data_IF_530593846407
#
_entry.id   IF_530593846407
#
_cell.length_a   1.000
_cell.length_b   1.000
_cell.length_c   1.000
_cell.angle_alpha   90.00
_cell.angle_beta   90.00
_cell.angle_gamma   90.00
#
_symmetry.space_group_name_H-M   'P 1'
#
loop_
_entity.id
_entity.type
_entity.pdbx_description
1 polymer ?
#
# COMPACT_ATOMS: atom_id res chain seq x y z
N UNK A 1 -6.24 5.64 27.46
CA UNK A 1 -6.06 5.91 26.30
C UNK A 1 -7.26 5.40 25.19
N UNK A 2 -7.34 6.71 24.49
CA UNK A 2 -8.41 6.54 23.67
C UNK A 2 -7.64 6.26 22.15
N UNK A 3 -8.23 4.88 21.98
CA UNK A 3 -7.69 4.74 20.55
C UNK A 3 -7.83 5.52 19.43
N UNK A 4 -7.68 6.10 19.16
CA UNK A 4 -8.15 7.41 17.98
C UNK A 4 -8.36 5.95 16.60
N UNK A 5 -9.69 5.75 16.47
CA UNK A 5 -10.52 5.01 15.66
C UNK A 5 -9.79 5.53 14.07
N UNK A 6 -9.08 4.75 13.81
CA UNK A 6 -8.74 4.94 12.31
C UNK A 6 -9.44 5.13 11.24
N UNK A 7 -9.08 6.58 10.65
CA UNK A 7 -10.21 7.23 9.76
C UNK A 7 -10.20 5.86 8.69
N UNK A 8 -11.48 5.35 8.65
CA UNK A 8 -11.41 4.37 7.51
C UNK A 8 -12.55 5.06 6.85
N UNK A 9 -12.65 4.28 5.23
CA UNK A 9 -13.70 4.61 4.13
C UNK A 9 -14.48 3.32 3.81
N UNK A 10 -15.89 3.25 3.79
CA UNK A 10 -16.49 2.03 3.60
C UNK A 10 -16.11 2.12 1.70
N UNK A 11 -15.88 0.36 1.42
CA UNK A 11 -15.54 0.84 0.08
C UNK A 11 -16.03 -0.95 -0.54
N UNK A 12 -16.32 -1.34 -1.69
CA UNK A 12 -17.06 -2.70 -2.49
C UNK A 12 -16.06 -3.32 -3.06
N UNK A 13 -16.28 -4.20 -3.20
CA UNK A 13 -15.74 -4.96 -4.11
C UNK A 13 -14.84 -4.63 -5.28
N UNK A 14 -15.71 -3.92 -5.93
CA UNK A 14 -15.23 -3.24 -6.95
C UNK A 14 -14.20 -2.29 -6.87
N UNK A 15 -13.74 -1.44 -6.19
CA UNK A 15 -13.17 -0.24 -5.50
C UNK A 15 -12.09 -1.46 -5.27
N UNK A 16 -12.55 -2.71 -4.54
CA UNK A 16 -11.31 -3.12 -3.92
C UNK A 16 -10.38 -3.90 -5.20
N UNK A 17 -10.83 -4.43 -6.91
CA UNK A 17 -10.58 -4.61 -8.15
C UNK A 17 -9.30 -3.12 -8.86
N UNK A 18 -9.97 -2.13 -8.68
CA UNK A 18 -9.60 -1.11 -9.25
C UNK A 18 -8.57 -0.72 -8.45
N UNK A 19 -8.36 -0.59 -6.89
CA UNK A 19 -7.18 -0.75 -6.26
C UNK A 19 -6.06 -2.02 -6.24
N UNK A 20 -6.39 -3.04 -6.78
CA UNK A 20 -5.79 -3.82 -7.47
C UNK A 20 -5.20 -3.67 -8.87
N UNK A 21 -5.75 -3.34 -9.54
CA UNK A 21 -5.14 -3.33 -11.28
C UNK A 21 -4.21 -2.36 -10.89
N UNK A 22 -4.21 -0.55 -9.76
CA UNK A 22 -3.24 0.28 -9.36
C UNK A 22 -1.88 -0.08 -8.96
N UNK A 23 -2.36 -1.45 -8.16
CA UNK A 23 -0.75 -1.79 -7.62
C UNK A 23 -0.28 -3.01 -8.43
N UNK A 24 -1.15 -3.71 -9.30
CA UNK A 24 -0.10 -4.12 -10.42
C UNK A 24 0.06 -2.96 -11.31
N UNK A 25 -0.08 -1.99 -11.92
CA UNK A 25 0.51 -1.34 -12.65
C UNK A 25 1.90 -0.40 -11.92
N UNK A 26 1.26 -0.12 -10.90
CA UNK A 26 2.68 0.98 -10.22
C UNK A 26 3.74 -0.17 -9.60
N UNK A 27 3.62 -1.36 -9.58
CA UNK A 27 4.69 -2.57 -9.30
C UNK A 27 5.50 -2.90 -10.70
N UNK A 28 4.69 -3.01 -11.96
CA UNK A 28 4.78 -3.04 -12.92
C UNK A 28 6.48 -2.07 -13.69
N UNK A 29 5.52 -0.44 -13.79
CA UNK A 29 6.20 0.45 -13.60
C UNK A 29 7.44 0.99 -12.93
N UNK A 30 7.22 0.33 -11.57
CA UNK A 30 8.24 0.36 -10.69
C UNK A 30 9.49 -0.57 -11.18
N UNK A 31 9.43 -1.58 -11.50
CA UNK A 31 10.41 -2.42 -12.15
C UNK A 31 11.01 -2.03 -13.10
N UNK A 32 9.87 -2.53 -14.23
CA UNK A 32 10.74 -1.49 -15.49
C UNK A 32 11.69 -0.22 -15.25
N UNK A 33 11.33 0.59 -14.60
CA UNK A 33 12.49 1.86 -14.25
C UNK A 33 13.48 1.18 -13.44
N UNK A 34 13.49 0.64 -12.16
CA UNK A 34 14.47 -0.69 -11.67
C UNK A 34 15.46 -1.17 -12.84
N UNK A 35 14.73 -1.71 -13.58
CA UNK A 35 16.11 -2.58 -14.84
C UNK A 35 16.03 -1.53 -15.86
N UNK A 36 16.49 0.27 -15.46
CA UNK A 36 17.03 1.13 -16.41
C UNK A 36 18.19 0.80 -15.73
N UNK A 37 19.40 0.96 -17.04
CA UNK A 37 20.63 0.85 -16.38
C UNK A 37 21.25 2.44 -17.24
N UNK A 38 20.93 3.02 -17.15
CA UNK A 38 21.03 4.84 -17.86
C UNK A 38 21.75 5.25 -16.26
N UNK A 39 22.21 6.17 -17.01
CA UNK A 39 23.22 7.06 -16.01
C UNK A 39 22.01 8.26 -15.37
N UNK A 40 20.44 8.60 -15.89
CA UNK A 40 19.76 8.79 -15.77
C UNK A 40 18.40 8.60 -15.25
N UNK A 41 18.90 7.60 -14.62
CA UNK A 41 18.19 6.26 -13.36
C UNK A 41 18.13 7.47 -12.45
N UNK A 42 16.61 7.35 -11.85
CA UNK A 42 16.85 8.10 -10.70
C UNK A 42 15.25 6.94 -9.99
N UNK A 43 16.62 6.27 -8.96
CA UNK A 43 15.78 5.24 -8.07
C UNK A 43 14.85 5.57 -7.29
N UNK A 44 14.75 6.96 -7.10
CA UNK A 44 13.45 7.77 -6.08
C UNK A 44 12.11 7.33 -6.49
N UNK A 45 12.60 7.12 -7.84
CA UNK A 45 10.87 7.02 -8.58
C UNK A 45 10.81 5.38 -8.57
N UNK A 46 11.10 4.50 -8.95
CA UNK A 46 11.27 3.41 -8.71
C UNK A 46 10.63 2.74 -7.10
N UNK A 47 11.19 3.55 -6.56
CA UNK A 47 10.83 3.37 -4.70
C UNK A 47 9.30 3.73 -4.36
N UNK A 48 9.29 5.35 -4.84
CA UNK A 48 7.77 5.85 -4.85
C UNK A 48 6.77 4.88 -5.29
N UNK A 49 7.17 4.17 -6.71
CA UNK A 49 5.86 3.70 -7.12
C UNK A 49 5.69 2.72 -6.32
N UNK A 50 6.97 2.03 -5.86
CA UNK A 50 6.78 0.68 -5.07
C UNK A 50 5.94 0.96 -3.83
N UNK A 51 6.30 2.03 -3.33
CA UNK A 51 5.40 2.20 -2.60
C UNK A 51 3.86 2.55 -2.15
N UNK A 52 3.37 3.11 -3.67
CA UNK A 52 1.92 3.08 -3.84
C UNK A 52 1.44 1.93 -4.34
N UNK A 53 2.29 1.12 -5.01
CA UNK A 53 1.51 -0.19 -5.29
C UNK A 53 1.28 -0.59 -3.89
N UNK A 54 2.19 -1.19 -2.70
CA UNK A 54 1.30 -1.40 -1.67
C UNK A 54 0.63 -0.54 -0.86
N UNK A 55 0.62 0.54 -0.85
CA UNK A 55 -0.62 1.32 -0.07
C UNK A 55 -2.04 0.94 -1.27
N UNK A 56 -2.20 0.77 -2.77
CA UNK A 56 -3.25 0.04 -3.48
C UNK A 56 -3.72 -1.02 -2.82
N UNK A 57 -2.27 -2.14 -2.88
CA UNK A 57 -2.81 -3.98 -2.60
C UNK A 57 -3.43 -3.64 -0.84
N UNK A 58 -2.56 -3.10 -0.08
CA UNK A 58 -3.40 -2.78 1.43
C UNK A 58 -4.79 -2.73 0.73
N UNK A 59 -5.07 -1.43 0.19
CA UNK A 59 -6.54 -0.66 0.15
C UNK A 59 -7.17 -1.76 -0.99
N UNK A 60 -6.72 -3.16 -1.36
CA UNK A 60 -7.61 -3.71 -2.34
C UNK A 60 -7.71 -4.99 -1.16
N UNK A 61 -6.75 -5.05 -0.37
CA UNK A 61 -7.42 -6.52 0.63
C UNK A 61 -7.81 -6.09 1.75
N UNK A 62 -7.90 -4.81 2.10
CA UNK A 62 -8.91 -4.26 3.19
C UNK A 62 -10.30 -4.47 2.65
N UNK A 63 -10.24 -3.46 1.46
CA UNK A 63 -11.83 -3.69 0.80
C UNK A 63 -12.54 -5.15 0.55
N UNK A 64 -11.14 -6.06 -0.53
CA UNK A 64 -12.15 -7.31 -0.22
C UNK A 64 -12.90 -7.96 0.75
N UNK A 65 -11.77 -7.67 2.11
CA UNK A 65 -12.11 -8.96 3.02
C UNK A 65 -12.88 -7.88 4.45
N UNK A 66 -12.56 -6.77 4.34
CA UNK A 66 -13.32 -5.68 5.92
C UNK A 66 -14.56 -4.84 5.17
N UNK A 67 -14.57 -4.60 3.49
CA UNK A 67 -14.93 -3.66 3.35
C UNK A 67 -15.31 -2.51 3.79
N UNK A 68 -14.17 -1.71 3.99
CA UNK A 68 -13.53 -0.65 4.55
C UNK A 68 -11.85 -0.35 3.87
N UNK A 69 -11.72 0.77 3.81
CA UNK A 69 -9.93 0.92 3.96
C UNK A 69 -9.80 2.33 4.73
N UNK A 70 -8.42 2.36 4.82
CA UNK A 70 -7.87 3.63 5.47
C UNK A 70 -8.08 4.88 4.53
N UNK A 71 -8.53 5.91 5.43
CA UNK A 71 -9.16 7.17 4.98
C UNK A 71 -7.64 8.59 5.15
N UNK A 72 -6.98 7.88 6.36
CA UNK A 72 -5.89 8.93 6.89
C UNK A 72 -4.94 8.83 5.95
N UNK A 73 -4.12 10.24 6.24
CA UNK A 73 -2.54 10.67 5.89
C UNK A 73 -1.65 9.79 6.43
N UNK A 74 -2.30 9.37 7.55
CA UNK A 74 -1.38 8.41 8.55
C UNK A 74 -1.10 7.43 8.14
N UNK A 75 0.02 6.77 7.66
CA UNK A 75 0.41 5.39 6.58
C UNK A 75 0.25 4.08 8.12
N UNK A 76 0.53 4.51 9.24
CA UNK A 76 0.44 3.73 10.60
C UNK A 76 -1.07 3.13 10.27
N UNK A 77 -2.17 3.96 10.34
CA UNK A 77 -3.29 3.46 10.32
C UNK A 77 -3.41 2.59 9.04
N UNK A 78 -3.00 2.65 7.82
CA UNK A 78 -3.41 1.56 6.80
C UNK A 78 -2.02 0.47 7.63
N UNK A 79 -1.57 0.57 7.92
CA UNK A 79 -0.78 -0.68 8.63
C UNK A 79 -1.31 -1.30 9.72
N UNK A 80 -2.19 -1.01 10.69
CA UNK A 80 -2.89 -1.39 11.81
C UNK A 80 -3.94 -1.98 11.24
N UNK A 81 -4.98 -1.36 10.53
CA UNK A 81 -6.27 -2.07 9.47
C UNK A 81 -5.86 -3.40 8.61
N UNK A 82 -4.54 -3.35 7.82
CA UNK A 82 -4.27 -4.19 6.76
C UNK A 82 -3.86 -5.18 8.00
N UNK A 83 -3.04 -5.05 9.01
CA UNK A 83 -3.38 -6.12 10.30
C UNK A 83 -4.45 -7.21 10.73
N UNK A 84 -5.34 -6.65 10.72
CA UNK A 84 -6.39 -7.53 10.83
C UNK A 84 -7.52 -8.14 9.52
N UNK A 85 -6.51 -8.20 8.54
CA UNK A 85 -7.18 -9.04 7.19
C UNK A 85 -6.34 -10.74 7.79
N UNK A 86 -7.68 -11.67 7.15
CA UNK A 86 -7.07 -12.77 7.41
C UNK A 86 -7.45 -13.53 6.09
N UNK A 87 -6.82 -14.35 6.28
CA UNK A 87 -5.77 -15.03 7.05
C UNK A 87 -3.68 -14.29 7.54
N UNK A 88 -3.55 -13.81 6.08
CA UNK A 88 -2.61 -13.24 6.23
C UNK A 88 -1.88 -11.19 6.13
N UNK A 89 -3.20 -10.99 7.13
CA UNK A 89 -3.23 -9.49 7.29
C UNK A 89 -1.66 -9.09 8.02
N UNK A 90 -1.05 -9.70 9.42
CA UNK A 90 -0.03 -9.73 9.86
C UNK A 90 1.23 -9.58 9.08
N UNK A 91 1.75 -10.44 8.02
CA UNK A 91 2.37 -10.76 7.23
C UNK A 91 2.25 -9.68 6.39
N UNK A 92 1.48 -9.11 5.93
CA UNK A 92 1.19 -8.19 4.89
C UNK A 92 1.59 -6.86 5.55
N UNK A 93 0.86 -6.91 6.14
CA UNK A 93 0.97 -5.09 7.32
C UNK A 93 2.72 -5.07 7.95
N UNK A 94 3.50 -6.08 8.13
CA UNK A 94 4.69 -5.98 8.27
C UNK A 94 5.56 -5.44 6.70
N UNK A 95 4.91 -5.86 5.52
CA UNK A 95 5.71 -5.74 4.43
C UNK A 95 5.29 -4.57 3.87
N UNK A 96 4.36 -4.16 4.44
CA UNK A 96 3.66 -2.45 4.06
C UNK A 96 4.18 -1.78 4.88
N UNK A 97 4.91 -1.65 6.36
CA UNK A 97 5.88 -1.18 7.09
C UNK A 97 7.07 -0.97 6.58
N UNK A 98 7.42 -1.67 6.29
CA UNK A 98 8.88 -2.27 5.36
C UNK A 98 9.09 -1.05 4.33
N UNK A 99 8.04 -1.05 3.58
CA UNK A 99 8.07 -0.07 2.34
C UNK A 99 7.94 1.59 2.57
N UNK A 100 6.57 1.92 3.79
CA UNK A 100 6.62 2.73 4.02
C UNK A 100 7.54 3.23 4.95
N UNK A 101 8.41 2.92 5.33
CA UNK A 101 9.98 3.29 6.33
C UNK A 101 11.09 3.10 4.94
N UNK A 102 10.97 2.86 4.35
CA UNK A 102 12.05 3.29 2.81
C UNK A 102 11.78 4.64 2.16
N UNK A 103 10.39 5.04 2.21
CA UNK A 103 9.67 6.13 1.38
C UNK A 103 10.77 7.21 2.41
N UNK A 104 10.61 7.40 3.78
CA UNK A 104 10.80 8.23 4.89
C UNK A 104 11.93 8.54 4.95
N UNK A 105 13.02 7.45 4.69
CA UNK A 105 14.32 7.47 4.80
C UNK A 105 15.16 8.03 3.36
N UNK A 106 13.97 8.44 2.30
CA UNK A 106 14.98 9.18 0.93
C UNK A 106 15.09 10.29 0.92
#
# INVERSE_FOLDING_TARGET
MTRTTSRTKKCSRKDAHVRLMQAESFVETAQMIADETTDEFNPGVSASLAVLAGIAASDAACCARLGVRSRGEAHSDAVALLGTVLPHGANMAKDLQRLLNRKDDS
#
